data_IF_967597985217
#
_entry.id   IF_967597985217
#
_cell.length_a   1.000
_cell.length_b   1.000
_cell.length_c   1.000
_cell.angle_alpha   90.00
_cell.angle_beta   90.00
_cell.angle_gamma   90.00
#
_symmetry.space_group_name_H-M   'P 1'
#
loop_
_entity.id
_entity.type
_entity.pdbx_description
1 polymer ?
#
# COMPACT_ATOMS: atom_id res chain seq x y z
N UNK A 1 35.74 18.60 -3.21
CA UNK A 1 35.14 17.51 -3.41
C UNK A 1 33.86 17.78 -2.04
N UNK A 2 33.10 18.69 -2.08
CA UNK A 2 31.56 19.02 -1.94
C UNK A 2 31.05 17.58 -1.22
N UNK A 3 30.80 17.19 -0.13
CA UNK A 3 30.26 16.21 0.54
C UNK A 3 28.59 16.42 0.29
N UNK A 4 28.00 15.32 0.04
CA UNK A 4 26.76 15.08 0.08
C UNK A 4 26.35 14.97 1.69
N UNK A 5 25.24 15.80 1.72
CA UNK A 5 24.61 15.75 3.41
C UNK A 5 23.23 14.88 3.55
N UNK A 6 23.26 14.32 4.26
CA UNK A 6 21.64 14.04 4.43
C UNK A 6 21.16 14.75 5.66
N UNK A 7 19.63 14.15 4.81
CA UNK A 7 18.56 15.34 5.09
C UNK A 7 18.72 15.41 7.10
N UNK A 8 18.81 14.19 8.19
CA UNK A 8 18.83 13.92 8.70
C UNK A 8 20.14 13.91 10.10
N UNK A 9 21.13 14.77 9.20
CA UNK A 9 22.13 15.29 10.02
C UNK A 9 22.92 14.53 10.83
N UNK A 10 22.88 12.92 10.80
CA UNK A 10 23.97 12.22 11.53
C UNK A 10 25.27 11.93 10.38
N UNK A 11 26.43 12.69 10.91
CA UNK A 11 27.57 12.14 10.60
C UNK A 11 28.91 11.33 11.25
N UNK A 12 28.15 9.97 10.22
CA UNK A 12 28.69 8.71 10.38
C UNK A 12 30.54 8.88 10.44
N UNK A 13 31.18 8.90 11.05
CA UNK A 13 32.76 8.15 10.36
C UNK A 13 32.88 6.97 9.86
N UNK A 14 33.75 6.99 9.18
CA UNK A 14 33.82 5.76 8.07
C UNK A 14 34.46 4.44 8.95
N UNK A 15 33.92 3.30 9.16
CA UNK A 15 34.48 2.16 10.19
C UNK A 15 33.35 1.51 10.39
N UNK A 16 32.31 1.93 11.24
CA UNK A 16 31.33 1.44 12.44
C UNK A 16 30.14 2.05 12.30
N UNK A 17 29.52 1.71 11.17
CA UNK A 17 27.94 1.34 11.05
C UNK A 17 27.40 0.09 10.87
N UNK A 18 26.91 -0.52 12.30
CA UNK A 18 25.80 -1.44 12.50
C UNK A 18 24.92 -1.70 10.93
N UNK A 19 25.75 -1.86 9.73
CA UNK A 19 24.71 -2.14 8.41
C UNK A 19 24.09 -3.42 8.73
N UNK A 20 22.90 -3.97 8.18
CA UNK A 20 22.77 -5.27 8.04
C UNK A 20 24.11 -6.05 7.05
N UNK A 21 24.89 -7.07 8.06
CA UNK A 21 25.53 -7.60 7.31
C UNK A 21 24.97 -9.21 7.67
N UNK A 22 24.33 -9.61 6.14
CA UNK A 22 23.68 -10.70 5.60
C UNK A 22 23.52 -10.68 4.15
N UNK A 23 24.50 -11.92 3.72
CA UNK A 23 23.95 -12.15 2.38
C UNK A 23 22.62 -12.40 2.33
N UNK A 24 22.12 -11.58 1.29
CA UNK A 24 20.46 -11.72 0.85
C UNK A 24 20.47 -13.20 -0.09
N UNK A 25 20.56 -14.53 0.65
CA UNK A 25 20.33 -15.42 0.01
C UNK A 25 18.54 -15.84 0.16
N UNK A 26 17.90 -16.08 -0.67
CA UNK A 26 16.37 -15.67 -0.47
C UNK A 26 15.50 -14.88 -0.12
N UNK A 27 15.59 -13.98 -1.58
CA UNK A 27 14.60 -12.76 -1.37
C UNK A 27 13.35 -14.13 -2.09
N UNK A 28 12.29 -13.87 -1.09
CA UNK A 28 11.34 -14.59 -1.26
C UNK A 28 10.47 -13.87 -2.67
N UNK A 29 9.77 -15.02 -3.51
CA UNK A 29 9.36 -14.13 -5.19
C UNK A 29 8.25 -13.10 -4.33
N UNK A 30 8.80 -11.78 -4.49
CA UNK A 30 8.35 -10.49 -4.33
C UNK A 30 6.53 -10.98 -4.64
N UNK A 31 6.24 -10.81 -3.33
CA UNK A 31 4.43 -10.77 -3.03
C UNK A 31 3.92 -10.06 -4.19
N UNK A 32 2.24 -10.28 -4.19
CA UNK A 32 1.49 -9.58 -4.59
C UNK A 32 1.63 -8.14 -4.94
N UNK A 33 1.83 -7.64 -3.84
CA UNK A 33 1.77 -6.43 -3.50
C UNK A 33 3.09 -5.48 -3.80
N UNK A 34 4.16 -6.06 -3.55
CA UNK A 34 5.44 -6.03 -4.08
C UNK A 34 5.25 -5.79 -5.42
N UNK A 35 4.88 -6.60 -6.35
CA UNK A 35 5.13 -6.96 -7.84
C UNK A 35 4.07 -6.08 -7.93
N UNK A 36 2.97 -5.50 -7.84
CA UNK A 36 1.97 -4.29 -8.45
C UNK A 36 2.95 -3.10 -7.79
N UNK A 37 3.49 -2.66 -6.88
CA UNK A 37 4.33 -1.40 -6.26
C UNK A 37 5.07 -1.09 -7.32
N UNK A 38 6.03 -2.44 -7.69
CA UNK A 38 6.96 -2.43 -9.01
C UNK A 38 6.43 -1.46 -9.78
N UNK A 39 5.34 -2.31 -10.73
CA UNK A 39 4.73 -2.17 -12.00
C UNK A 39 4.12 -0.35 -11.88
N UNK A 40 4.22 0.47 -10.81
CA UNK A 40 3.46 1.73 -10.77
C UNK A 40 2.09 2.03 -9.96
N UNK A 41 2.09 0.67 -9.00
CA UNK A 41 0.79 0.61 -7.76
C UNK A 41 1.84 1.55 -7.09
N UNK A 42 0.70 2.02 -5.58
CA UNK A 42 1.21 2.52 -4.43
C UNK A 42 0.60 2.56 -3.31
N UNK A 43 -0.22 0.84 -3.58
CA UNK A 43 -0.51 0.44 -2.06
C UNK A 43 0.06 0.35 -0.80
N UNK A 44 1.15 -0.36 -1.07
CA UNK A 44 2.41 -0.39 -0.01
C UNK A 44 2.78 1.20 0.73
N UNK A 45 3.04 1.85 -0.49
CA UNK A 45 3.43 3.24 -0.11
C UNK A 45 2.87 4.09 0.58
N UNK A 46 1.30 4.16 0.13
CA UNK A 46 0.51 4.58 1.01
C UNK A 46 -0.47 4.23 1.45
N UNK A 47 -0.15 2.87 2.00
CA UNK A 47 -1.33 2.44 2.86
C UNK A 47 -1.53 1.50 3.39
N UNK A 48 0.17 1.29 3.36
CA UNK A 48 0.56 0.00 4.42
C UNK A 48 1.89 0.00 5.75
N UNK A 49 1.25 -0.09 6.94
CA UNK A 49 1.94 -0.10 7.75
C UNK A 49 2.60 1.58 8.44
N UNK A 50 1.16 2.55 8.11
CA UNK A 50 1.71 4.04 8.07
C UNK A 50 0.96 4.29 10.09
N UNK A 51 1.60 5.16 10.59
CA UNK A 51 1.71 5.25 12.04
C UNK A 51 0.44 6.70 11.79
N UNK A 52 0.08 7.07 12.94
CA UNK A 52 -1.23 7.71 13.55
C UNK A 52 -0.57 8.72 12.59
N UNK A 53 0.66 9.50 13.20
CA UNK A 53 1.11 10.95 13.18
C UNK A 53 1.39 10.67 11.29
N UNK A 54 1.92 9.95 10.74
CA UNK A 54 2.34 9.54 9.36
C UNK A 54 0.79 9.95 8.25
N UNK A 55 -0.25 9.66 9.12
CA UNK A 55 -1.88 9.69 8.40
C UNK A 55 -2.23 10.97 8.78
N UNK A 56 -2.32 11.56 10.16
CA UNK A 56 -2.26 12.85 9.80
C UNK A 56 -1.52 14.22 9.26
N UNK A 57 -0.38 13.58 8.87
CA UNK A 57 0.88 14.70 8.20
C UNK A 57 0.63 14.61 6.71
N UNK A 58 -0.49 13.32 6.44
CA UNK A 58 -0.32 13.64 4.75
C UNK A 58 -1.46 14.66 4.45
N UNK A 59 -2.95 15.16 5.69
CA UNK A 59 -3.42 16.20 5.20
C UNK A 59 -2.84 17.52 4.98
N UNK A 60 -1.28 17.49 5.25
CA UNK A 60 -0.83 18.72 5.06
C UNK A 60 -0.22 18.83 3.41
N UNK A 61 0.29 17.59 3.15
CA UNK A 61 0.34 17.04 1.23
C UNK A 61 -0.56 16.81 0.74
N UNK A 62 -1.58 16.57 0.73
CA UNK A 62 -2.93 16.67 0.08
C UNK A 62 -4.27 16.99 1.22
N UNK A 63 -4.08 18.47 0.65
CA UNK A 63 -5.48 19.04 1.28
C UNK A 63 -6.65 18.74 1.10
N UNK A 64 -6.77 18.17 -0.32
CA UNK A 64 -8.10 17.38 -0.73
C UNK A 64 -8.46 16.23 -0.19
N UNK A 65 -7.57 15.66 0.66
CA UNK A 65 -8.24 14.21 1.18
C UNK A 65 -9.13 15.01 2.45
N UNK A 66 -10.30 13.71 2.20
CA UNK A 66 -11.39 13.80 3.40
C UNK A 66 -10.99 12.83 4.51
N UNK A 67 -10.09 11.76 4.50
CA UNK A 67 -9.60 10.91 5.35
C UNK A 67 -8.02 10.26 4.73
N UNK A 68 -7.33 9.64 5.82
CA UNK A 68 -5.98 9.23 5.55
C UNK A 68 -6.22 7.65 5.86
N UNK A 69 -5.75 6.42 5.36
CA UNK A 69 -6.07 4.85 6.08
C UNK A 69 -5.32 4.22 5.67
N UNK A 70 -4.72 3.06 6.82
CA UNK A 70 -3.52 2.48 6.87
C UNK A 70 -4.20 0.86 6.73
N UNK A 71 -3.48 -0.40 5.99
CA UNK A 71 -3.51 -1.65 6.55
C UNK A 71 -2.54 -1.49 7.92
N UNK A 72 -2.76 -2.62 8.81
CA UNK A 72 -1.56 -2.89 9.87
C UNK A 72 -0.40 -2.80 9.22
N UNK A 73 0.02 -4.25 8.46
CA UNK A 73 1.18 -4.62 7.95
C UNK A 73 1.71 -5.13 6.96
N UNK A 74 2.48 -5.48 6.06
CA UNK A 74 2.12 -5.79 4.69
C UNK A 74 1.60 -7.18 4.46
N UNK A 75 2.09 -8.14 5.80
CA UNK A 75 1.44 -9.24 5.81
C UNK A 75 -0.30 -9.65 5.70
N UNK A 76 -0.77 -8.45 6.30
CA UNK A 76 -2.19 -8.69 6.66
C UNK A 76 -2.69 -7.98 5.50
N UNK A 77 -1.86 -7.23 4.93
CA UNK A 77 -2.68 -6.46 3.84
C UNK A 77 -2.02 -7.13 2.04
N UNK A 78 -1.46 -8.25 2.26
CA UNK A 78 -0.93 -9.05 1.06
C UNK A 78 -2.18 -10.10 1.30
N UNK A 79 -2.90 -10.68 2.99
CA UNK A 79 -3.49 -11.65 2.84
C UNK A 79 -4.87 -11.71 3.13
N UNK A 80 -5.45 -9.97 2.84
CA UNK A 80 -6.77 -9.58 3.14
C UNK A 80 -7.06 -9.24 0.97
N UNK A 81 -5.98 -8.80 1.03
CA UNK A 81 -6.19 -8.36 -0.33
C UNK A 81 -6.17 -9.56 -1.56
N UNK A 82 -5.41 -10.57 -1.12
CA UNK A 82 -5.38 -11.73 -2.25
C UNK A 82 -6.82 -12.64 -1.72
N UNK A 83 -7.06 -12.71 -0.66
CA UNK A 83 -8.44 -13.15 -0.52
C UNK A 83 -9.74 -12.53 -1.49
N UNK A 84 -9.58 -11.08 -1.00
CA UNK A 84 -10.72 -10.29 -2.13
C UNK A 84 -10.26 -10.60 -3.37
N UNK A 85 -9.17 -10.32 -3.95
CA UNK A 85 -9.05 -10.89 -5.53
C UNK A 85 -9.25 -11.86 -5.99
N UNK A 86 -9.59 -13.18 -4.85
CA UNK A 86 -10.02 -14.24 -5.39
C UNK A 86 -11.36 -14.51 -5.14
N UNK A 87 -11.73 -13.83 -4.60
CA UNK A 87 -13.45 -13.41 -4.19
C UNK A 87 -14.01 -13.03 -5.44
N UNK A 88 -13.24 -12.19 -5.99
CA UNK A 88 -13.85 -11.09 -7.06
C UNK A 88 -13.39 -11.58 -7.69
N UNK A 89 -13.34 -12.89 -8.32
CA UNK A 89 -11.94 -13.30 -9.91
C UNK A 89 -13.22 -13.22 -10.91
N UNK A 90 -14.48 -13.50 -10.53
CA UNK A 90 -14.93 -13.44 -12.07
C UNK A 90 -15.58 -11.91 -12.69
N UNK A 91 -15.63 -11.06 -11.73
CA UNK A 91 -15.20 -9.59 -11.98
C UNK A 91 -14.17 -8.60 -12.45
N UNK A 92 -13.29 -9.39 -11.86
CA UNK A 92 -12.03 -9.24 -12.50
C UNK A 92 -11.58 -9.39 -13.80
N UNK A 93 -12.22 -10.69 -14.35
CA UNK A 93 -12.09 -11.16 -15.67
C UNK A 93 -12.94 -10.69 -16.46
N UNK A 94 -14.31 -10.60 -16.21
CA UNK A 94 -14.88 -9.36 -16.71
C UNK A 94 -14.50 -8.09 -17.05
N UNK A 95 -14.21 -7.57 -16.22
CA UNK A 95 -12.93 -6.21 -16.22
C UNK A 95 -12.22 -6.34 -17.30
N UNK A 96 -11.30 -7.81 -17.40
CA UNK A 96 -10.11 -7.24 -18.19
C UNK A 96 -10.52 -7.19 -20.17
N UNK A 97 -11.96 -7.85 -19.90
CA UNK A 97 -12.22 -8.70 -21.41
C UNK A 97 -13.45 -7.26 -21.76
N UNK A 98 -13.58 -5.91 -20.92
CA UNK A 98 -14.77 -5.03 -21.31
C UNK A 98 -14.10 -4.25 -22.00
N UNK A 99 -14.00 -2.85 -21.54
CA UNK A 99 -14.06 -1.57 -21.96
C UNK A 99 -13.49 -0.80 -20.74
N UNK A 100 -13.87 -1.16 -19.42
CA UNK A 100 -13.67 0.08 -18.50
C UNK A 100 -12.51 -0.04 -18.30
N UNK A 101 -11.96 1.75 -18.26
CA UNK A 101 -10.53 2.28 -17.36
C UNK A 101 -9.68 1.32 -16.03
N UNK A 102 -10.70 1.25 -15.53
CA UNK A 102 -10.25 1.09 -13.97
C UNK A 102 -12.10 0.05 -13.22
N UNK A 103 -11.59 -1.13 -11.92
CA UNK A 103 -12.25 -1.84 -11.85
C UNK A 103 -12.03 -1.46 -10.04
N UNK A 104 -12.99 -0.91 -9.05
CA UNK A 104 -13.26 -0.66 -7.76
C UNK A 104 -13.94 -1.52 -7.03
N UNK A 105 -13.30 -2.06 -6.52
CA UNK A 105 -13.45 -3.68 -5.96
C UNK A 105 -14.15 -3.25 -4.07
N UNK A 106 -15.24 -3.03 -3.82
CA UNK A 106 -15.23 -2.77 -2.38
C UNK A 106 -15.74 -4.32 -1.56
N UNK A 107 -15.13 -4.37 -0.39
CA UNK A 107 -14.86 -5.87 0.07
C UNK A 107 -14.63 -5.54 1.77
N UNK A 108 -14.85 -6.65 2.59
CA UNK A 108 -15.14 -6.19 3.99
C UNK A 108 -14.55 -7.19 4.64
N UNK A 109 -14.41 -7.16 6.16
CA UNK A 109 -13.78 -8.59 7.10
C UNK A 109 -14.19 -8.20 8.20
N UNK A 110 -14.62 -9.75 9.11
CA UNK A 110 -15.14 -9.63 10.43
C UNK A 110 -14.54 -9.30 11.21
N UNK A 111 -12.89 -8.83 10.75
CA UNK A 111 -11.83 -8.21 12.01
C UNK A 111 -11.29 -6.97 11.41
N UNK A 112 -11.09 -6.08 11.75
CA UNK A 112 -10.25 -4.56 11.54
C UNK A 112 -9.12 -5.05 10.88
N UNK A 113 -9.45 -4.14 9.49
CA UNK A 113 -8.50 -4.06 8.58
C UNK A 113 -6.98 -3.36 8.47
N UNK A 114 -7.60 -2.50 8.97
CA UNK A 114 -6.70 -1.66 9.45
C UNK A 114 -7.15 -0.05 10.19
N UNK A 115 -6.69 1.02 9.88
CA UNK A 115 -6.96 2.47 10.61
C UNK A 115 -7.12 3.34 9.79
N UNK A 116 -8.20 3.82 10.08
CA UNK A 116 -8.45 5.38 9.39
C UNK A 116 -8.32 6.83 10.28
N UNK A 117 -8.29 7.82 9.37
CA UNK A 117 -8.31 9.07 10.53
C UNK A 117 -9.06 10.41 9.31
N UNK A 118 -9.74 10.71 9.79
CA UNK A 118 -10.27 11.64 9.14
C UNK A 118 -10.22 13.15 9.56
N UNK A 119 -10.02 14.09 8.02
CA UNK A 119 -9.25 15.35 8.61
C UNK A 119 -9.81 16.02 9.53
N UNK A 120 -10.87 15.89 9.90
CA UNK A 120 -11.51 16.65 10.91
C UNK A 120 -11.27 16.06 12.75
N UNK A 121 -10.96 15.00 12.59
CA UNK A 121 -10.55 14.25 13.93
C UNK A 121 -9.42 14.08 14.04
N UNK A 122 -8.54 14.09 14.78
CA UNK A 122 -7.07 13.27 14.95
C UNK A 122 -7.28 11.72 15.71
N UNK A 123 -8.34 11.25 15.91
CA UNK A 123 -8.28 9.92 16.28
C UNK A 123 -8.42 9.09 15.08
N UNK A 124 -7.40 7.80 15.21
CA UNK A 124 -7.47 6.67 14.34
C UNK A 124 -8.76 6.09 15.05
N UNK A 125 -9.56 5.62 14.10
CA UNK A 125 -10.46 4.57 14.59
C UNK A 125 -10.25 3.12 13.25
N UNK A 126 -10.77 1.70 13.94
CA UNK A 126 -10.25 0.79 13.18
C UNK A 126 -11.94 0.86 12.54
N UNK A 127 -11.10 0.17 11.30
CA UNK A 127 -12.00 0.22 10.33
C UNK A 127 -11.83 -1.63 9.31
N UNK A 128 -13.26 -2.00 8.72
CA UNK A 128 -13.52 -2.94 8.71
C UNK A 128 -13.72 -3.61 6.75
N UNK A 129 -13.91 -2.10 6.55
CA UNK A 129 -14.08 -2.17 5.18
C UNK A 129 -12.90 -1.61 4.27
N UNK A 130 -12.58 -2.27 2.96
CA UNK A 130 -11.45 -1.45 2.15
C UNK A 130 -11.66 -1.28 0.84
N UNK A 131 -10.92 -0.65 -0.11
CA UNK A 131 -11.29 -0.55 -1.41
C UNK A 131 -9.93 -0.71 -1.99
N UNK A 132 -10.32 -1.90 -3.61
CA UNK A 132 -9.02 -1.94 -4.24
C UNK A 132 -9.46 -1.04 -5.29
N UNK A 133 -8.60 -0.64 -6.13
CA UNK A 133 -8.82 -0.30 -7.12
C UNK A 133 -7.77 -0.36 -8.30
N UNK A 134 -8.40 -1.46 -9.35
CA UNK A 134 -7.46 -2.35 -10.52
C UNK A 134 -7.63 -1.00 -11.95
N UNK A 135 -6.37 -1.31 -12.36
CA UNK A 135 -6.00 -0.93 -14.13
C UNK A 135 -5.98 -2.20 -14.78
N UNK A 136 -6.51 -1.93 -16.07
CA UNK A 136 -6.01 -2.92 -17.00
C UNK A 136 -4.44 -2.48 -17.30
N UNK A 137 -3.51 -3.43 -17.53
CA UNK A 137 -2.04 -3.87 -17.84
C UNK A 137 -1.83 -4.91 -18.22
N UNK A 138 -1.72 -4.75 -19.69
CA UNK A 138 -1.24 -5.65 -20.55
C UNK A 138 0.09 -6.78 -20.29
N UNK A 139 0.78 -5.53 -20.04
CA UNK A 139 2.33 -6.12 -19.47
C UNK A 139 2.62 -6.96 -18.59
N UNK A 140 1.41 -6.79 -17.02
CA UNK A 140 1.41 -7.89 -15.89
C UNK A 140 0.65 -9.24 -16.39
N UNK A 141 1.60 -9.92 -15.64
CA UNK A 141 1.08 -11.70 -15.72
C UNK A 141 -0.57 -11.78 -15.70
N UNK A 142 -0.87 -11.00 -14.65
CA UNK A 142 -2.33 -11.55 -14.88
C UNK A 142 -3.32 -10.54 -15.44
N UNK A 143 -2.72 -9.55 -16.01
CA UNK A 143 -3.58 -8.45 -17.21
C UNK A 143 -4.39 -7.11 -16.46
N UNK A 144 -3.45 -7.18 -14.97
CA UNK A 144 -4.03 -5.59 -14.35
C UNK A 144 -2.90 -5.65 -13.25
N UNK A 145 -2.94 -3.95 -13.26
CA UNK A 145 -2.23 -3.37 -12.39
C UNK A 145 -3.08 -3.17 -11.07
N UNK A 146 -2.61 -3.61 -9.58
CA UNK A 146 -3.46 -3.28 -8.47
C UNK A 146 -2.63 -1.92 -8.26
N UNK A 147 -3.68 -0.87 -8.49
CA UNK A 147 -2.79 0.48 -8.60
C UNK A 147 -2.98 1.15 -7.23
N UNK A 148 -4.10 0.65 -6.31
CA UNK A 148 -3.84 1.27 -5.03
C UNK A 148 -5.11 -0.01 -4.01
N UNK A 149 -5.15 0.43 -2.83
CA UNK A 149 -5.92 -0.32 -2.09
C UNK A 149 -5.78 0.41 -0.52
N UNK A 150 -7.42 0.79 -0.02
CA UNK A 150 -7.01 1.28 1.52
C UNK A 150 -8.27 0.69 2.17
N UNK A 151 -8.18 0.99 3.38
CA UNK A 151 -9.29 0.77 4.16
C UNK A 151 -10.05 1.80 4.36
N UNK A 152 -11.16 1.46 4.11
CA UNK A 152 -12.41 2.66 4.19
C UNK A 152 -13.03 2.37 5.17
N UNK A 153 -13.75 3.65 5.54
CA UNK A 153 -14.96 3.94 7.17
C UNK A 153 -16.34 3.64 6.68
#
# INVERSE_FOLDING_TARGET
PTGWVDPLGLSCKVGDCPGPKGKQKNKPPAGLLVTHERAGGHLIRKHVGRTDEQLAARFESEPNLPASSSFKSLEEAETIVSKSLAKHQQEIINFKNGNKSKLIIKDNSTNPVGVSILKETTEPIPVYNFVLVLKRAQRMPDGYLLLTGFPEK
#
